data_IF_549123678813
#
_entry.id   IF_549123678813
#
_cell.length_a   1.000
_cell.length_b   1.000
_cell.length_c   1.000
_cell.angle_alpha   90.00
_cell.angle_beta   90.00
_cell.angle_gamma   90.00
#
_symmetry.space_group_name_H-M   'P 1'
#
loop_
_entity.id
_entity.type
_entity.pdbx_description
1 polymer ?
#
# COMPACT_ATOMS: atom_id res chain seq x y z
N UNK A 1 -15.01 15.33 40.36
CA UNK A 1 -14.27 15.79 39.28
C UNK A 1 -13.16 15.32 38.70
N UNK A 2 -13.94 14.01 37.83
CA UNK A 2 -14.09 14.25 36.65
C UNK A 2 -13.36 14.71 35.80
N UNK A 3 -12.83 14.42 34.92
CA UNK A 3 -13.11 12.89 33.60
C UNK A 3 -12.13 12.52 32.93
N UNK A 4 -12.40 11.39 32.13
CA UNK A 4 -10.98 10.94 31.42
C UNK A 4 -11.94 11.47 29.94
N UNK A 5 -11.52 12.04 28.89
CA UNK A 5 -11.51 11.35 27.66
C UNK A 5 -11.17 12.65 26.24
N UNK A 6 -10.81 12.18 25.45
CA UNK A 6 -10.58 12.31 24.07
C UNK A 6 -10.42 13.68 23.21
N UNK A 7 -9.01 13.51 23.05
CA UNK A 7 -8.71 14.40 21.73
C UNK A 7 -8.51 13.21 20.56
N UNK A 8 -9.76 12.28 20.11
CA UNK A 8 -10.25 12.70 19.06
C UNK A 8 -8.83 12.91 17.58
N UNK A 9 -8.28 11.90 16.59
CA UNK A 9 -9.11 12.00 15.53
C UNK A 9 -8.36 12.60 14.47
N UNK A 10 -6.95 12.23 14.53
CA UNK A 10 -6.26 12.64 13.41
C UNK A 10 -6.37 11.69 12.25
N UNK A 11 -7.61 11.83 11.63
CA UNK A 11 -7.76 10.36 10.21
C UNK A 11 -6.66 10.70 9.45
N UNK A 12 -5.81 9.75 8.55
CA UNK A 12 -5.04 10.02 8.09
C UNK A 12 -5.55 10.82 6.36
N UNK A 13 -4.44 11.52 6.08
CA UNK A 13 -4.53 11.94 4.72
C UNK A 13 -3.29 10.93 4.38
N UNK A 14 -3.98 10.08 3.45
CA UNK A 14 -3.00 9.46 2.73
C UNK A 14 -2.52 10.39 1.61
N UNK A 15 -1.89 11.55 1.81
CA UNK A 15 -1.22 12.24 0.51
C UNK A 15 -1.18 11.14 -0.33
N UNK A 16 -2.34 11.19 -1.22
CA UNK A 16 -2.19 10.66 -2.70
C UNK A 16 -1.18 11.45 -3.61
N UNK A 17 -0.01 11.53 -3.47
CA UNK A 17 0.78 12.08 -4.70
C UNK A 17 0.82 10.67 -5.12
N UNK A 18 0.34 11.41 -6.71
CA UNK A 18 0.67 10.02 -7.99
C UNK A 18 2.24 10.03 -7.75
N UNK A 19 3.17 9.10 -6.82
CA UNK A 19 4.49 9.04 -6.90
C UNK A 19 3.85 7.99 -8.23
N UNK A 20 5.01 8.10 -9.52
CA UNK A 20 4.73 6.84 -10.25
C UNK A 20 4.72 6.07 -10.08
N UNK A 21 4.62 4.77 -10.41
CA UNK A 21 4.49 3.32 -9.84
C UNK A 21 5.92 2.87 -10.70
N UNK A 22 7.38 3.81 -10.22
CA UNK A 22 8.67 4.05 -11.18
C UNK A 22 9.20 3.30 -9.59
N UNK A 23 9.51 2.16 -9.44
CA UNK A 23 10.59 1.46 -8.80
C UNK A 23 10.92 -0.44 -9.12
N UNK A 24 12.00 0.09 -9.46
CA UNK A 24 13.14 -1.15 -9.80
C UNK A 24 12.76 -2.62 -9.04
N UNK A 25 11.73 -2.64 -7.76
CA UNK A 25 11.77 -3.97 -7.17
C UNK A 25 10.41 -3.57 -6.60
N UNK A 26 9.41 -4.31 -6.82
CA UNK A 26 7.82 -4.46 -6.26
C UNK A 26 8.04 -5.96 -5.28
N UNK A 27 7.61 -5.83 -3.95
CA UNK A 27 7.83 -6.50 -2.90
C UNK A 27 6.32 -6.87 -2.77
N UNK A 28 5.64 -7.94 -2.97
CA UNK A 28 4.48 -8.46 -2.32
C UNK A 28 4.23 -9.30 -1.52
N UNK A 29 4.03 -8.87 0.19
CA UNK A 29 3.58 -10.04 1.28
C UNK A 29 2.09 -10.65 1.22
N UNK A 30 2.16 -11.71 1.16
CA UNK A 30 0.29 -11.61 1.21
C UNK A 30 0.49 -13.03 2.75
N UNK A 31 -0.48 -12.84 3.16
CA UNK A 31 -0.97 -13.72 4.51
C UNK A 31 -2.64 -14.04 4.40
N UNK A 32 -2.74 -15.00 5.43
CA UNK A 32 -4.54 -15.28 5.86
C UNK A 32 -4.75 -14.63 7.67
N UNK A 33 -5.62 -13.83 7.34
CA UNK A 33 -6.09 -13.46 8.55
C UNK A 33 -7.51 -13.70 8.60
N UNK A 34 -7.79 -15.08 9.87
CA UNK A 34 -8.77 -15.86 9.68
C UNK A 34 -9.55 -15.01 10.89
N UNK A 35 -9.77 -13.62 11.52
CA UNK A 35 -10.36 -12.95 11.42
C UNK A 35 -11.38 -11.75 11.00
N UNK A 36 -11.46 -11.79 9.17
CA UNK A 36 -11.71 -10.84 8.42
C UNK A 36 -12.43 -11.54 7.45
N UNK A 37 -13.70 -10.55 7.14
CA UNK A 37 -14.84 -11.12 5.90
C UNK A 37 -14.36 -12.10 4.81
N UNK A 38 -13.00 -11.77 4.13
CA UNK A 38 -12.70 -12.14 3.16
C UNK A 38 -11.35 -13.31 3.51
N UNK A 39 -10.60 -13.23 4.48
CA UNK A 39 -8.90 -13.69 5.34
C UNK A 39 -8.50 -13.29 4.23
N UNK A 40 -7.79 -12.96 3.10
CA UNK A 40 -6.96 -12.49 2.18
C UNK A 40 -6.24 -10.87 2.98
N UNK A 41 -5.22 -11.25 2.68
CA UNK A 41 -4.51 -10.09 2.72
C UNK A 41 -3.20 -10.00 2.18
N UNK A 42 -2.84 -8.87 1.62
CA UNK A 42 -1.79 -8.12 0.92
C UNK A 42 -0.94 -7.28 1.36
N UNK A 43 0.51 -6.87 1.99
CA UNK A 43 0.80 -5.61 1.94
C UNK A 43 1.71 -5.65 0.93
N UNK A 44 2.09 -4.17 -0.21
CA UNK A 44 3.06 -4.07 -1.15
C UNK A 44 3.66 -2.76 -1.07
N UNK A 45 4.99 -3.06 -1.25
CA UNK A 45 5.74 -2.40 -1.27
C UNK A 45 6.88 -1.89 -2.64
N UNK A 46 7.19 -0.95 -2.83
CA UNK A 46 7.69 -0.57 -4.26
C UNK A 46 8.18 1.10 -4.00
N UNK A 47 9.46 1.03 -4.55
CA UNK A 47 10.57 2.39 -4.85
C UNK A 47 11.79 2.09 -5.24
N UNK A 48 12.62 3.29 -4.95
CA UNK A 48 14.06 3.35 -5.88
C UNK A 48 14.80 2.73 -4.62
N UNK A 49 15.79 2.01 -5.14
CA UNK A 49 16.51 1.35 -4.04
C UNK A 49 17.74 2.38 -3.46
N UNK A 50 18.10 3.27 -4.40
CA UNK A 50 18.40 4.53 -3.93
C UNK A 50 17.77 5.72 -3.28
N UNK A 51 17.87 5.65 -1.75
CA UNK A 51 17.18 6.69 -0.76
C UNK A 51 16.21 7.84 -0.95
N UNK A 52 15.20 6.82 -1.76
CA UNK A 52 13.73 7.33 -1.67
C UNK A 52 13.24 6.52 -0.16
N UNK A 53 12.12 7.07 0.81
CA UNK A 53 10.89 5.93 0.71
C UNK A 53 10.00 5.24 0.25
N UNK A 54 10.04 4.11 0.27
CA UNK A 54 9.14 3.53 -0.72
C UNK A 54 7.60 3.67 0.13
N UNK A 55 7.03 3.45 -1.18
CA UNK A 55 5.68 3.17 -1.09
C UNK A 55 5.20 2.11 -0.63
N UNK A 56 4.07 1.98 0.40
CA UNK A 56 3.85 0.95 1.01
C UNK A 56 2.02 1.33 0.88
N UNK A 57 1.44 0.28 0.77
CA UNK A 57 0.19 0.17 1.15
C UNK A 57 -0.28 -1.62 1.73
N UNK A 58 -1.66 -1.60 1.97
CA UNK A 58 -1.87 -3.08 2.37
C UNK A 58 -3.45 -2.75 1.72
N UNK A 59 -4.07 -4.36 1.59
CA UNK A 59 -5.52 -4.07 1.42
C UNK A 59 -5.91 -5.49 1.23
N UNK A 60 -6.94 -5.84 1.38
CA UNK A 60 -7.82 -7.44 1.59
C UNK A 60 -8.13 -7.66 0.28
N UNK A 61 -8.06 -6.97 -0.64
CA UNK A 61 -8.87 -7.13 -1.73
C UNK A 61 -7.77 -7.67 -2.81
N UNK A 62 -7.82 -8.85 -3.32
CA UNK A 62 -7.09 -9.06 -3.92
C UNK A 62 -7.02 -9.00 -5.59
N UNK A 63 -7.93 -8.35 -6.24
CA UNK A 63 -8.52 -7.56 -7.52
C UNK A 63 -7.84 -6.45 -7.38
N UNK A 64 -7.70 -5.47 -6.38
CA UNK A 64 -6.82 -4.76 -5.99
C UNK A 64 -5.20 -4.79 -6.36
N UNK A 65 -4.86 -6.29 -5.77
CA UNK A 65 -3.26 -6.53 -6.06
C UNK A 65 -3.11 -6.55 -7.35
N UNK A 66 -3.89 -7.06 -8.06
CA UNK A 66 -3.74 -7.54 -9.61
C UNK A 66 -3.46 -6.22 -10.51
N UNK A 67 -4.60 -5.00 -9.95
CA UNK A 67 -4.48 -4.09 -10.56
C UNK A 67 -2.82 -3.10 -10.49
N UNK A 68 -2.62 -3.05 -9.52
CA UNK A 68 -1.19 -2.82 -9.20
C UNK A 68 -0.27 -3.49 -9.31
N UNK A 69 -0.04 -4.25 -9.72
CA UNK A 69 0.63 -5.83 -10.33
C UNK A 69 0.57 -4.77 -11.87
N UNK A 70 -0.46 -4.92 -12.38
CA UNK A 70 -0.10 -4.88 -13.95
C UNK A 70 0.31 -3.42 -14.55
N UNK A 71 -0.28 -2.20 -13.57
CA UNK A 71 -0.13 -1.02 -13.17
C UNK A 71 1.42 -0.92 -13.51
N UNK A 72 2.26 -1.17 -12.48
CA UNK A 72 3.67 -1.39 -12.36
C UNK A 72 4.40 -1.89 -13.53
N UNK A 73 3.87 -3.56 -13.95
CA UNK A 73 4.70 -3.89 -14.79
C UNK A 73 4.52 -2.89 -16.58
N UNK A 74 3.33 -2.47 -16.60
CA UNK A 74 2.82 -1.00 -17.20
C UNK A 74 4.28 0.20 -17.69
N UNK A 75 4.37 0.61 -16.43
CA UNK A 75 5.01 1.62 -15.80
C UNK A 75 6.83 1.35 -16.50
N UNK A 76 6.87 0.02 -16.12
CA UNK A 76 8.20 -0.94 -15.91
C UNK A 76 8.26 -0.68 -17.54
N UNK A 77 7.94 -0.84 -18.38
CA UNK A 77 7.93 -1.03 -20.01
C UNK A 77 7.82 0.32 -20.57
N UNK A 78 7.45 1.19 -19.98
CA UNK A 78 7.52 2.62 -20.56
C UNK A 78 8.71 3.61 -20.08
N UNK A 79 9.28 2.96 -19.10
CA UNK A 79 10.66 3.48 -18.41
C UNK A 79 11.95 2.90 -19.28
N UNK A 80 11.86 1.66 -20.05
CA UNK A 80 12.58 1.33 -20.57
C UNK A 80 12.88 1.45 -22.43
#
# INVERSE_FOLDING_TARGET
MGDIMMDDGGTGAADGGGDALSGETMVIRTWFEPRGESGFRARITYGKATGGEPNRFATADPDEVLDVVRRWLEAQRAGN
#
